data_IF_652513187346
#
_entry.id   IF_652513187346
#
_cell.length_a   1.000
_cell.length_b   1.000
_cell.length_c   1.000
_cell.angle_alpha   90.00
_cell.angle_beta   90.00
_cell.angle_gamma   90.00
#
_symmetry.space_group_name_H-M   'P 1'
#
loop_
_entity.id
_entity.type
_entity.pdbx_description
1 polymer ?
#
# COMPACT_ATOMS: atom_id res chain seq x y z
N UNK A 1 0.70 -71.84 13.02
CA UNK A 1 1.80 -71.66 13.05
C UNK A 1 2.29 -70.33 12.47
N UNK A 2 2.52 -69.40 12.75
CA UNK A 2 2.53 -68.36 13.90
C UNK A 2 1.88 -67.30 13.98
N UNK A 3 0.93 -66.99 15.15
CA UNK A 3 0.34 -65.80 15.30
C UNK A 3 1.38 -64.72 15.75
N UNK A 4 1.99 -64.25 15.06
CA UNK A 4 2.78 -63.18 15.58
C UNK A 4 2.46 -61.51 16.25
N UNK A 5 2.97 -61.41 17.42
CA UNK A 5 1.89 -60.12 18.48
C UNK A 5 1.50 -59.23 17.45
N UNK A 6 0.69 -58.77 16.93
CA UNK A 6 0.08 -57.54 16.84
C UNK A 6 0.38 -56.16 17.49
N UNK A 7 1.84 -55.95 17.38
CA UNK A 7 2.25 -55.17 18.18
C UNK A 7 2.47 -54.08 17.27
N UNK A 8 1.77 -52.27 17.50
CA UNK A 8 2.01 -51.24 16.98
C UNK A 8 3.39 -50.51 17.12
N UNK A 9 3.94 -50.59 16.22
CA UNK A 9 5.49 -49.60 16.28
C UNK A 9 5.41 -48.18 16.43
N UNK A 10 6.17 -47.49 17.22
CA UNK A 10 6.03 -46.19 17.10
C UNK A 10 6.90 -45.47 15.80
N UNK A 11 6.53 -44.61 15.17
CA UNK A 11 7.24 -44.31 14.11
C UNK A 11 6.68 -42.86 13.66
N UNK A 12 8.11 -41.59 13.27
CA UNK A 12 7.50 -40.49 12.69
C UNK A 12 7.71 -40.42 11.44
N UNK A 13 6.97 -39.54 10.43
CA UNK A 13 6.41 -38.76 9.34
C UNK A 13 7.07 -37.78 9.01
N UNK A 14 7.63 -37.44 8.20
CA UNK A 14 7.76 -36.00 7.84
C UNK A 14 7.18 -35.80 6.36
N UNK A 15 6.18 -34.67 6.47
CA UNK A 15 6.19 -34.06 5.06
C UNK A 15 6.44 -32.89 4.94
N UNK A 16 6.62 -32.89 3.34
CA UNK A 16 7.46 -31.61 3.17
C UNK A 16 6.54 -31.40 1.47
N UNK A 17 6.56 -29.68 1.13
CA UNK A 17 6.14 -29.02 0.37
C UNK A 17 4.67 -28.91 0.48
N UNK A 18 4.66 -28.69 1.53
CA UNK A 18 2.79 -28.05 2.25
C UNK A 18 2.77 -26.62 2.03
N UNK A 19 1.78 -26.37 1.27
CA UNK A 19 1.44 -24.65 1.06
C UNK A 19 1.48 -23.99 2.50
N UNK A 20 1.96 -22.61 2.42
CA UNK A 20 2.02 -21.70 4.23
C UNK A 20 1.11 -21.45 4.45
N UNK A 21 0.02 -21.81 3.74
CA UNK A 21 -1.38 -22.14 5.03
C UNK A 21 -1.95 -22.85 5.32
N UNK A 22 -1.43 -24.12 4.98
CA UNK A 22 -1.66 -25.36 5.32
C UNK A 22 -2.09 -25.48 6.62
N UNK A 23 -3.20 -26.44 6.91
CA UNK A 23 -3.59 -26.03 8.60
C UNK A 23 -3.51 -27.56 9.07
N UNK A 24 -3.18 -27.98 10.83
CA UNK A 24 -3.19 -29.25 11.40
C UNK A 24 -4.28 -30.11 10.89
N UNK A 25 -5.72 -29.15 10.71
CA UNK A 25 -6.80 -30.10 10.29
C UNK A 25 -6.98 -30.62 8.92
N UNK A 26 -6.18 -29.74 7.67
CA UNK A 26 -6.13 -30.34 6.10
C UNK A 26 -4.87 -31.30 6.47
N UNK A 27 -3.77 -31.33 7.13
CA UNK A 27 -2.60 -32.85 6.69
C UNK A 27 -3.75 -33.64 8.14
N UNK A 28 -4.24 -33.41 8.77
CA UNK A 28 -5.07 -34.78 9.44
C UNK A 28 -5.93 -35.59 8.41
N UNK A 29 -6.95 -34.42 7.41
CA UNK A 29 -7.78 -34.98 6.77
C UNK A 29 -7.14 -36.06 5.64
N UNK A 30 -6.19 -35.35 5.40
CA UNK A 30 -5.17 -35.85 4.65
C UNK A 30 -4.37 -37.43 4.73
N UNK A 31 -4.42 -37.60 6.06
CA UNK A 31 -4.11 -38.89 6.52
C UNK A 31 -4.55 -39.85 7.15
N UNK A 32 -5.99 -39.14 7.53
CA UNK A 32 -6.86 -40.33 8.37
C UNK A 32 -7.22 -41.75 7.47
N UNK A 33 -7.70 -41.15 6.19
CA UNK A 33 -8.30 -42.23 5.31
C UNK A 33 -7.16 -43.34 5.02
N UNK A 34 -5.82 -43.12 4.66
CA UNK A 34 -4.94 -43.95 4.99
C UNK A 34 -4.66 -44.75 5.97
N UNK A 35 -4.86 -44.23 7.40
CA UNK A 35 -5.03 -45.29 8.50
C UNK A 35 -5.47 -46.31 8.44
N UNK A 36 -5.09 -47.60 9.31
CA UNK A 36 -6.27 -48.76 9.35
C UNK A 36 -6.51 -48.23 10.89
N UNK A 37 -7.72 -48.90 11.14
CA UNK A 37 -8.80 -48.95 12.12
C UNK A 37 -7.84 -48.82 13.61
N UNK A 38 -6.86 -50.17 13.57
CA UNK A 38 -6.00 -49.95 14.75
C UNK A 38 -4.55 -49.01 14.90
N UNK A 39 -4.95 -48.23 13.74
CA UNK A 39 -3.18 -47.33 14.01
C UNK A 39 -4.14 -46.00 14.59
N UNK A 40 -2.67 -45.17 15.12
CA UNK A 40 -3.21 -44.01 15.63
C UNK A 40 -2.08 -42.67 14.97
N UNK A 41 -2.99 -41.81 14.69
CA UNK A 41 -1.94 -40.24 14.47
C UNK A 41 -1.95 -39.95 15.98
N UNK A 42 -0.85 -39.64 16.80
CA UNK A 42 -0.72 -39.18 17.94
C UNK A 42 -0.75 -38.46 17.98
N UNK A 43 0.07 -37.61 17.76
CA UNK A 43 0.70 -35.94 17.10
C UNK A 43 0.85 -35.72 16.27
N UNK A 44 0.35 -34.27 15.64
CA UNK A 44 0.61 -33.73 14.61
C UNK A 44 1.44 -32.04 14.91
N UNK A 45 2.85 -31.72 14.58
CA UNK A 45 3.18 -30.13 14.42
C UNK A 45 3.33 -29.99 13.08
N UNK A 46 3.13 -28.62 12.92
CA UNK A 46 3.91 -27.55 11.98
C UNK A 46 4.86 -26.73 12.51
N UNK A 47 5.95 -27.58 12.02
CA UNK A 47 7.26 -26.64 12.68
C UNK A 47 7.16 -24.96 12.02
N UNK A 48 7.67 -24.31 12.09
CA UNK A 48 7.80 -22.88 12.21
C UNK A 48 9.72 -22.67 11.59
N UNK A 49 9.68 -21.47 10.95
CA UNK A 49 10.98 -21.36 10.02
C UNK A 49 11.61 -20.29 11.52
N UNK A 50 13.14 -19.96 11.23
CA UNK A 50 13.95 -19.38 11.87
C UNK A 50 13.45 -17.70 12.50
N UNK A 51 12.24 -17.67 11.27
CA UNK A 51 11.64 -16.55 11.83
C UNK A 51 10.10 -16.23 12.35
N UNK A 52 9.70 -17.67 12.68
CA UNK A 52 8.57 -17.77 13.20
C UNK A 52 7.61 -17.99 12.00
N UNK A 53 7.47 -18.04 10.51
CA UNK A 53 6.42 -18.75 10.09
C UNK A 53 6.43 -20.01 9.31
N UNK A 54 5.25 -20.22 8.90
CA UNK A 54 5.23 -21.96 8.55
C UNK A 54 6.35 -22.40 7.56
N UNK A 55 6.94 -23.57 8.06
CA UNK A 55 8.20 -23.83 7.10
C UNK A 55 8.07 -24.57 5.95
N UNK A 56 6.36 -25.07 5.82
CA UNK A 56 5.87 -25.81 4.36
C UNK A 56 6.49 -27.28 5.08
N UNK A 57 6.67 -27.55 5.98
CA UNK A 57 6.70 -29.33 6.20
C UNK A 57 5.75 -29.62 7.92
N UNK A 58 5.29 -30.53 7.83
CA UNK A 58 4.67 -31.19 8.79
C UNK A 58 5.30 -32.77 9.54
N UNK A 59 5.59 -32.68 10.98
CA UNK A 59 6.12 -34.33 11.67
C UNK A 59 4.57 -34.51 12.24
N UNK A 60 4.55 -35.98 11.97
CA UNK A 60 3.81 -36.62 12.45
C UNK A 60 4.17 -37.67 13.28
N UNK A 61 3.89 -37.80 14.58
CA UNK A 61 4.09 -38.96 15.50
C UNK A 61 2.93 -40.23 15.47
N UNK A 62 3.36 -41.04 14.87
CA UNK A 62 2.04 -42.58 14.83
C UNK A 62 2.49 -43.69 15.25
N UNK A 63 1.83 -44.31 15.48
CA UNK A 63 1.58 -46.13 15.71
C UNK A 63 0.77 -46.72 14.59
N UNK A 64 1.72 -47.36 14.14
CA UNK A 64 1.54 -48.36 13.11
C UNK A 64 1.73 -49.86 13.31
N UNK A 65 1.00 -50.66 12.48
CA UNK A 65 0.86 -52.06 12.19
C UNK A 65 2.19 -52.29 11.51
N UNK A 66 2.21 -51.36 10.51
CA UNK A 66 2.79 -51.75 8.97
C UNK A 66 3.99 -51.08 9.34
N UNK A 67 4.92 -51.26 8.46
CA UNK A 67 6.46 -50.03 8.27
C UNK A 67 6.06 -48.72 7.87
N UNK A 68 6.94 -47.69 8.25
CA UNK A 68 6.40 -46.34 8.34
C UNK A 68 6.72 -46.00 6.76
N UNK A 69 7.49 -47.10 5.96
CA UNK A 69 7.65 -46.39 4.67
C UNK A 69 6.50 -46.93 3.77
N UNK A 70 5.34 -47.98 4.04
CA UNK A 70 4.40 -48.14 3.20
C UNK A 70 3.53 -47.01 3.57
N UNK A 71 3.31 -46.53 4.71
CA UNK A 71 2.41 -45.27 4.74
C UNK A 71 2.58 -44.18 3.95
N UNK A 72 4.16 -43.55 4.54
CA UNK A 72 5.11 -43.00 3.54
C UNK A 72 4.54 -43.02 1.98
N UNK A 73 4.74 -43.83 1.39
CA UNK A 73 4.46 -44.02 -0.12
C UNK A 73 2.79 -44.03 -0.03
N UNK A 74 1.80 -44.13 0.20
CA UNK A 74 0.59 -43.59 -0.19
C UNK A 74 0.55 -42.31 -0.19
N UNK A 75 1.08 -41.86 1.02
CA UNK A 75 0.81 -40.02 1.34
C UNK A 75 1.74 -39.43 0.30
N UNK A 76 2.55 -39.48 -0.37
CA UNK A 76 3.51 -39.10 -1.26
C UNK A 76 2.99 -38.79 -2.62
N UNK A 77 2.95 -37.55 -2.89
CA UNK A 77 2.36 -37.44 -4.51
C UNK A 77 0.66 -36.81 -4.06
N UNK A 78 -0.13 -37.08 -3.15
CA UNK A 78 -1.08 -36.72 -2.69
C UNK A 78 -1.19 -34.99 -3.22
N UNK A 79 -2.38 -34.80 -3.38
CA UNK A 79 -2.54 -32.78 -3.55
C UNK A 79 -2.83 -32.58 -2.65
N UNK A 80 -2.29 -31.51 -2.14
CA UNK A 80 -3.11 -30.57 -0.95
C UNK A 80 -3.31 -29.35 -1.11
N UNK A 81 -4.13 -29.13 -1.78
CA UNK A 81 -4.40 -27.36 -2.70
C UNK A 81 -3.62 -27.47 -4.25
N UNK A 82 -2.82 -26.54 -4.22
CA UNK A 82 -2.06 -26.26 -5.24
C UNK A 82 -0.26 -27.20 -5.32
N UNK A 83 -0.11 -27.76 -4.21
CA UNK A 83 1.02 -28.80 -3.95
C UNK A 83 0.74 -29.99 -3.77
N UNK A 84 1.83 -31.09 -3.87
CA UNK A 84 1.93 -32.18 -3.94
C UNK A 84 2.75 -32.11 -2.41
N UNK A 85 2.33 -33.09 -1.89
CA UNK A 85 3.21 -33.97 -0.40
C UNK A 85 4.27 -34.46 -0.99
N UNK A 86 5.48 -34.17 -0.33
CA UNK A 86 6.40 -35.74 -0.36
C UNK A 86 6.92 -36.32 1.13
N UNK A 87 6.18 -37.02 1.30
CA UNK A 87 6.04 -37.97 2.59
C UNK A 87 7.78 -38.75 2.84
N UNK A 88 8.34 -38.49 3.59
CA UNK A 88 9.07 -40.07 4.12
C UNK A 88 9.33 -40.16 5.64
N UNK A 89 10.14 -40.99 5.75
CA UNK A 89 10.15 -41.75 7.48
C UNK A 89 11.30 -40.72 7.93
N UNK A 90 11.31 -40.03 8.96
CA UNK A 90 11.84 -39.37 9.52
C UNK A 90 12.32 -40.27 11.40
N UNK A 91 13.38 -39.44 11.50
CA UNK A 91 14.10 -40.18 13.08
C UNK A 91 13.57 -39.45 13.84
N UNK A 92 13.46 -40.25 15.39
CA UNK A 92 12.41 -39.52 15.97
C UNK A 92 13.83 -38.15 16.49
N UNK A 93 15.16 -38.45 16.24
CA UNK A 93 16.38 -37.36 16.60
C UNK A 93 16.22 -36.23 15.24
N UNK A 94 15.69 -36.08 14.38
CA UNK A 94 15.35 -35.26 13.60
C UNK A 94 14.07 -34.61 13.49
N UNK A 95 12.67 -35.40 14.19
CA UNK A 95 11.90 -34.29 14.35
C UNK A 95 12.14 -33.80 15.43
N UNK A 96 12.95 -33.97 17.25
CA UNK A 96 12.76 -33.66 18.03
C UNK A 96 13.64 -32.10 17.77
N UNK A 97 14.86 -32.43 16.49
CA UNK A 97 15.29 -30.74 16.39
C UNK A 97 14.66 -30.10 15.74
N UNK A 98 13.97 -30.39 15.20
CA UNK A 98 12.66 -29.23 14.41
C UNK A 98 12.27 -28.73 15.56
N UNK A 99 10.79 -29.69 16.36
CA UNK A 99 10.30 -29.50 17.28
C UNK A 99 10.69 -28.06 18.44
N UNK A 100 12.47 -28.59 18.63
CA UNK A 100 13.14 -27.46 19.54
C UNK A 100 13.32 -26.04 18.75
N UNK A 101 13.68 -26.56 16.97
CA UNK A 101 14.01 -25.37 16.23
C UNK A 101 12.77 -24.16 16.24
N UNK A 102 11.38 -24.75 16.20
CA UNK A 102 9.94 -24.22 16.13
C UNK A 102 9.86 -23.17 17.38
N UNK A 103 9.91 -24.11 18.40
CA UNK A 103 9.67 -23.60 20.19
C UNK A 103 10.77 -22.07 19.87
N UNK A 104 11.94 -22.37 19.67
CA UNK A 104 13.03 -21.74 19.65
C UNK A 104 12.56 -19.99 19.04
N UNK A 105 12.25 -20.22 17.73
CA UNK A 105 11.68 -19.41 16.86
C UNK A 105 10.39 -18.90 17.62
N UNK A 106 9.42 -18.86 18.19
CA UNK A 106 8.04 -18.91 18.88
C UNK A 106 8.84 -18.22 19.91
N UNK A 107 9.79 -18.74 20.92
CA UNK A 107 9.83 -17.89 22.18
C UNK A 107 10.51 -16.90 22.01
N UNK A 108 11.09 -16.21 20.73
CA UNK A 108 11.91 -15.20 20.31
C UNK A 108 10.31 -13.95 19.67
N UNK A 109 9.69 -14.58 19.47
CA UNK A 109 8.74 -13.85 18.83
C UNK A 109 7.61 -13.65 20.78
N UNK A 110 7.75 -14.29 21.38
CA UNK A 110 6.92 -14.09 22.82
C UNK A 110 6.73 -12.66 23.39
N UNK A 111 7.84 -12.14 23.21
CA UNK A 111 8.24 -10.58 23.78
C UNK A 111 7.15 -9.68 23.05
N UNK A 112 7.38 -9.96 21.47
CA UNK A 112 6.42 -9.65 20.65
C UNK A 112 5.20 -9.44 20.19
N UNK A 113 4.62 -11.11 20.77
CA UNK A 113 2.90 -11.59 20.70
C UNK A 113 2.10 -10.09 20.75
N UNK A 114 1.10 -10.70 20.14
CA UNK A 114 -0.26 -9.18 20.10
C UNK A 114 -0.02 -8.96 21.59
N UNK A 115 -0.19 -7.64 21.93
CA UNK A 115 -1.05 -7.20 22.93
C UNK A 115 -2.26 -7.74 23.30
N UNK A 116 -3.11 -8.00 24.61
CA UNK A 116 -4.46 -8.47 24.95
C UNK A 116 -5.20 -7.59 24.28
N UNK A 117 -5.01 -6.40 23.85
CA UNK A 117 -5.72 -5.15 23.09
C UNK A 117 -6.67 -5.82 21.94
N UNK A 118 -6.22 -7.20 20.88
CA UNK A 118 -6.58 -7.58 19.73
C UNK A 118 -6.85 -8.93 20.02
N UNK A 119 -7.75 -9.16 21.34
CA UNK A 119 -9.08 -10.03 21.49
C UNK A 119 -9.92 -9.65 21.02
N UNK A 120 -10.06 -9.78 19.28
CA UNK A 120 -10.93 -10.02 18.20
C UNK A 120 -10.89 -10.35 17.13
N UNK A 121 -11.89 -11.14 16.63
CA UNK A 121 -12.40 -11.55 15.16
C UNK A 121 -11.37 -10.97 14.38
N UNK A 122 -10.91 -11.57 13.24
CA UNK A 122 -10.16 -11.08 12.56
C UNK A 122 -10.67 -9.96 11.67
N UNK A 123 -10.27 -8.95 11.68
CA UNK A 123 -11.13 -7.58 11.79
C UNK A 123 -11.97 -7.31 10.44
N UNK A 124 -12.92 -7.51 9.82
CA UNK A 124 -13.38 -7.22 8.66
C UNK A 124 -12.41 -5.75 8.43
N UNK A 125 -12.17 -5.71 7.11
CA UNK A 125 -11.16 -4.64 6.83
C UNK A 125 -12.26 -4.67 5.15
N UNK A 126 -12.64 -3.20 5.82
CA UNK A 126 -13.86 -2.59 5.01
C UNK A 126 -12.96 -2.14 3.54
N UNK A 127 -13.05 -2.05 2.72
CA UNK A 127 -12.59 -1.15 1.28
C UNK A 127 -12.87 0.13 1.50
N UNK A 128 -12.20 1.18 1.27
CA UNK A 128 -12.45 2.27 0.77
C UNK A 128 -14.18 2.55 0.67
N UNK A 129 -14.73 3.75 0.48
CA UNK A 129 -15.74 4.17 0.14
C UNK A 129 -15.76 5.22 -1.00
N UNK A 130 -16.83 4.39 -2.22
CA UNK A 130 -16.46 5.05 -3.51
C UNK A 130 -16.55 6.08 -4.06
N UNK A 131 -16.98 7.05 -3.26
CA UNK A 131 -16.85 8.32 -3.39
C UNK A 131 -15.34 8.93 -4.10
N UNK A 132 -15.63 9.67 -5.20
CA UNK A 132 -14.61 10.22 -6.01
C UNK A 132 -13.67 11.45 -4.99
N UNK A 133 -12.05 11.38 -5.14
CA UNK A 133 -11.53 12.21 -4.02
C UNK A 133 -10.11 12.53 -5.31
N UNK A 134 -10.10 13.75 -5.25
CA UNK A 134 -9.67 14.30 -6.46
C UNK A 134 -8.68 15.78 -5.39
N UNK A 135 -7.67 15.60 -5.51
CA UNK A 135 -6.65 15.95 -4.56
C UNK A 135 -5.75 16.82 -5.28
N UNK A 136 -6.09 18.06 -5.13
CA UNK A 136 -5.08 19.16 -5.95
C UNK A 136 -3.94 20.00 -4.58
N UNK A 137 -2.76 19.89 -5.28
CA UNK A 137 -2.08 20.08 -4.19
C UNK A 137 -0.88 21.22 -5.27
N UNK A 138 -0.87 22.29 -4.54
CA UNK A 138 0.08 23.52 -5.33
C UNK A 138 1.16 23.37 -4.40
N UNK A 139 2.32 23.58 -5.51
CA UNK A 139 3.47 22.96 -5.26
C UNK A 139 4.43 24.42 -5.88
N UNK A 140 4.47 25.18 -5.23
CA UNK A 140 5.30 26.62 -5.36
C UNK A 140 6.97 26.68 -5.37
N UNK A 141 7.43 27.19 -5.63
CA UNK A 141 8.96 27.24 -5.94
C UNK A 141 9.88 26.07 -6.42
N UNK A 142 9.29 25.46 -7.29
CA UNK A 142 9.60 24.18 -7.65
C UNK A 142 10.98 24.72 -8.11
N UNK A 143 12.20 24.47 -8.59
CA UNK A 143 13.20 24.95 -9.93
C UNK A 143 12.98 24.68 -11.03
N UNK A 144 13.27 25.30 -11.84
CA UNK A 144 13.09 24.85 -13.64
C UNK A 144 13.46 23.42 -13.86
N UNK A 145 14.64 22.93 -13.71
CA UNK A 145 15.09 22.04 -13.63
C UNK A 145 14.49 20.83 -13.09
N UNK A 146 13.69 21.05 -12.10
CA UNK A 146 12.63 19.76 -11.91
C UNK A 146 11.90 19.84 -12.05
N UNK A 147 10.43 21.00 -12.75
CA UNK A 147 9.89 21.06 -13.77
C UNK A 147 10.03 20.57 -14.71
N UNK A 148 11.04 20.64 -15.67
CA UNK A 148 11.74 19.90 -16.58
C UNK A 148 12.24 18.03 -16.56
N UNK A 149 12.04 17.67 -14.90
CA UNK A 149 12.40 16.45 -15.26
C UNK A 149 14.08 16.04 -14.43
N UNK A 150 14.99 17.02 -14.48
CA UNK A 150 15.61 16.91 -13.90
C UNK A 150 16.23 16.34 -12.41
N UNK A 151 15.59 15.03 -11.54
CA UNK A 151 15.24 15.06 -10.51
C UNK A 151 16.64 13.92 -10.22
N UNK A 152 17.15 14.93 -9.05
CA UNK A 152 18.29 13.91 -8.12
C UNK A 152 17.63 12.97 -7.66
N UNK A 153 17.50 11.84 -7.58
CA UNK A 153 16.76 11.01 -6.79
C UNK A 153 17.64 10.36 -5.39
N UNK A 154 18.95 10.82 -4.83
CA UNK A 154 19.80 10.88 -3.94
C UNK A 154 19.81 12.40 -3.22
N UNK A 155 19.01 13.34 -3.68
CA UNK A 155 18.38 14.67 -3.06
C UNK A 155 16.92 15.27 -3.34
N UNK A 156 15.80 14.31 -2.76
CA UNK A 156 14.59 14.85 -3.11
C UNK A 156 14.31 15.72 -2.23
N UNK A 157 14.61 16.56 -1.48
CA UNK A 157 14.21 17.86 -0.80
C UNK A 157 14.79 18.88 -1.55
N UNK A 158 15.22 18.68 -2.20
CA UNK A 158 16.20 19.85 -3.43
C UNK A 158 15.01 20.19 -4.32
N UNK A 159 14.04 21.01 -4.86
CA UNK A 159 13.37 21.38 -5.38
C UNK A 159 11.68 21.03 -4.91
N UNK A 160 11.59 20.31 -3.54
CA UNK A 160 10.34 19.55 -2.69
C UNK A 160 10.15 18.39 -3.54
N UNK A 161 10.68 17.77 -4.04
CA UNK A 161 10.10 16.72 -4.55
C UNK A 161 10.02 15.28 -3.59
N UNK A 162 10.46 15.61 -2.14
CA UNK A 162 9.66 14.49 -1.62
C UNK A 162 9.09 14.79 -0.52
N UNK A 163 8.49 16.19 -0.92
CA UNK A 163 6.89 16.53 -0.62
C UNK A 163 5.88 16.46 -1.45
N UNK A 164 6.44 16.14 -2.86
CA UNK A 164 5.57 16.10 -3.38
C UNK A 164 5.58 14.24 -3.60
N UNK A 165 6.49 13.76 -3.37
CA UNK A 165 6.27 11.86 -3.03
C UNK A 165 5.53 11.90 -2.11
N UNK A 166 5.57 12.17 -1.22
CA UNK A 166 4.74 12.15 0.35
C UNK A 166 3.18 12.38 -0.17
N UNK A 167 3.22 13.28 -0.34
CA UNK A 167 1.52 13.94 -0.98
C UNK A 167 1.35 12.86 -1.58
N UNK A 168 1.74 12.38 -2.66
CA UNK A 168 1.31 11.15 -3.88
C UNK A 168 1.24 9.83 -3.01
N UNK A 169 2.37 9.31 -2.01
CA UNK A 169 2.34 8.67 -1.23
C UNK A 169 1.18 8.31 -0.51
N UNK A 170 0.62 9.28 0.18
CA UNK A 170 -0.39 10.12 1.61
C UNK A 170 -1.95 9.89 0.68
N UNK A 171 -2.08 9.93 -0.35
CA UNK A 171 -3.51 10.30 -1.20
C UNK A 171 -3.70 8.53 -1.91
N UNK A 172 -2.58 7.87 -2.20
CA UNK A 172 -3.05 6.83 -2.92
C UNK A 172 -3.17 5.39 -1.88
N UNK A 173 -2.21 5.64 -1.19
CA UNK A 173 -1.65 3.44 -0.15
C UNK A 173 -2.51 4.05 0.79
N UNK A 174 -2.97 2.82 1.55
CA UNK A 174 -3.38 2.20 2.50
C UNK A 174 -2.65 0.59 2.44
N UNK A 175 -2.79 0.05 3.53
CA UNK A 175 -1.68 -1.07 4.42
C UNK A 175 -1.89 -2.26 3.59
N UNK A 176 -2.45 -2.27 2.82
CA UNK A 176 -2.85 -3.55 1.59
C UNK A 176 -3.39 -3.57 0.23
N UNK A 177 -3.07 -2.04 -0.42
CA UNK A 177 -3.51 -1.31 -1.67
C UNK A 177 -3.53 -0.31 -1.96
N UNK A 178 -4.03 0.40 -3.04
CA UNK A 178 -4.32 1.97 -3.59
C UNK A 178 -5.96 2.43 -3.57
N UNK A 179 -6.01 3.14 -3.09
CA UNK A 179 -7.26 3.94 -3.08
C UNK A 179 -7.72 4.35 -4.98
N UNK A 180 -8.25 3.29 -5.65
CA UNK A 180 -8.67 3.18 -6.53
C UNK A 180 -9.82 4.35 -7.03
N UNK A 181 -10.41 4.78 -6.12
CA UNK A 181 -11.49 6.58 -6.11
C UNK A 181 -10.64 7.29 -5.97
N UNK A 182 -9.50 7.51 -5.58
CA UNK A 182 -8.59 8.76 -5.28
C UNK A 182 -7.42 8.97 -6.85
N UNK A 183 -7.45 10.42 -6.83
CA UNK A 183 -6.55 10.56 -8.05
C UNK A 183 -5.90 12.15 -7.54
N UNK A 184 -4.67 12.19 -7.18
CA UNK A 184 -3.82 13.19 -6.88
C UNK A 184 -3.35 14.37 -8.25
N UNK A 185 -3.50 15.63 -7.82
CA UNK A 185 -2.70 16.29 -8.97
C UNK A 185 -1.54 17.13 -8.46
N UNK A 186 -0.57 17.33 -8.68
CA UNK A 186 0.50 18.34 -8.08
C UNK A 186 0.90 19.22 -9.34
N UNK A 187 0.48 20.27 -8.80
CA UNK A 187 -0.13 21.87 -9.95
C UNK A 187 1.45 22.49 -9.24
N UNK A 188 1.89 22.61 -10.11
CA UNK A 188 3.24 23.54 -10.35
C UNK A 188 3.20 25.00 -11.33
N UNK A 189 2.29 25.59 -10.32
CA UNK A 189 1.93 27.37 -10.61
C UNK A 189 2.60 27.62 -11.78
N UNK A 190 3.98 28.09 -11.72
CA UNK A 190 5.49 28.93 -11.80
C UNK A 190 5.65 28.55 -13.29
N UNK A 191 4.95 27.07 -13.81
CA UNK A 191 5.45 26.45 -14.80
C UNK A 191 4.48 26.57 -15.78
N UNK A 192 3.31 26.34 -14.90
CA UNK A 192 1.60 26.21 -16.10
C UNK A 192 1.53 24.55 -16.31
N UNK A 193 2.27 23.88 -15.18
CA UNK A 193 2.31 22.75 -15.22
C UNK A 193 2.01 21.52 -14.34
N UNK A 194 1.44 20.36 -14.62
CA UNK A 194 0.51 19.56 -13.26
C UNK A 194 1.11 18.36 -13.96
N UNK A 195 1.30 17.36 -12.87
CA UNK A 195 1.33 16.19 -12.93
C UNK A 195 0.10 15.62 -12.03
N UNK A 196 -0.77 14.59 -13.31
CA UNK A 196 -1.70 13.97 -12.49
C UNK A 196 -1.36 12.31 -12.63
N UNK A 197 -1.68 11.79 -11.46
CA UNK A 197 -2.20 10.49 -10.75
C UNK A 197 -3.04 9.85 -10.41
N UNK A 198 -3.53 8.96 -11.50
CA UNK A 198 -4.95 7.69 -10.86
C UNK A 198 -4.62 6.82 -10.24
N UNK A 199 -5.37 6.90 -8.87
CA UNK A 199 -4.86 5.66 -8.18
C UNK A 199 -5.62 4.01 -8.98
N UNK A 200 -6.87 4.40 -10.09
CA UNK A 200 -7.50 3.76 -10.80
C UNK A 200 -6.28 2.79 -12.13
N UNK A 201 -5.16 3.41 -12.31
CA UNK A 201 -4.87 3.18 -13.64
C UNK A 201 -3.09 2.89 -12.83
N UNK A 202 -2.60 3.59 -11.45
CA UNK A 202 -1.30 3.26 -11.33
C UNK A 202 -0.82 1.55 -11.10
N UNK A 203 0.33 1.00 -11.46
CA UNK A 203 0.64 0.02 -11.81
C UNK A 203 2.66 0.28 -10.85
N UNK A 204 3.11 -1.02 -10.40
CA UNK A 204 4.20 -0.82 -10.00
C UNK A 204 4.88 0.22 -9.11
N UNK A 205 3.92 1.23 -8.29
CA UNK A 205 4.48 2.11 -7.41
C UNK A 205 4.11 1.53 -6.38
N UNK A 206 5.12 2.22 -5.18
CA UNK A 206 5.75 1.67 -4.33
C UNK A 206 5.78 2.67 -3.26
N UNK A 207 5.19 2.73 -2.14
CA UNK A 207 4.69 3.90 -0.60
C UNK A 207 6.15 4.35 -0.14
N UNK A 208 7.29 4.50 -1.10
CA UNK A 208 8.04 5.09 -0.65
C UNK A 208 8.80 6.03 -1.61
N UNK A 209 9.59 7.37 -1.10
CA UNK A 209 9.79 8.51 -1.63
C UNK A 209 10.74 8.19 -2.91
N UNK A 210 11.43 7.41 -2.83
CA UNK A 210 12.58 7.03 -4.01
C UNK A 210 11.64 6.74 -5.23
N UNK A 211 10.61 5.73 -5.04
CA UNK A 211 10.01 5.23 -5.90
C UNK A 211 9.56 6.09 -6.63
N UNK A 212 8.61 6.70 -5.61
CA UNK A 212 7.63 7.76 -6.29
C UNK A 212 8.56 8.90 -7.05
N UNK A 213 9.03 9.29 -6.23
CA UNK A 213 10.10 10.65 -7.20
C UNK A 213 10.80 9.82 -8.42
N UNK A 214 11.08 8.62 -8.88
CA UNK A 214 11.59 8.05 -10.08
C UNK A 214 10.45 8.14 -10.94
N UNK A 215 9.04 8.07 -10.54
CA UNK A 215 8.10 7.97 -11.07
C UNK A 215 7.71 9.14 -11.57
N UNK A 216 7.77 9.89 -11.21
CA UNK A 216 7.83 12.08 -10.90
C UNK A 216 8.53 12.49 -12.03
N UNK A 217 9.90 11.87 -12.18
CA UNK A 217 11.30 11.99 -13.03
C UNK A 217 10.81 11.34 -14.72
N UNK A 218 10.32 10.18 -14.27
CA UNK A 218 10.07 9.99 -15.82
C UNK A 218 8.59 10.34 -16.21
N UNK A 219 7.57 10.90 -15.44
CA UNK A 219 6.35 11.86 -16.41
C UNK A 219 6.39 13.31 -16.43
N UNK A 220 7.51 13.41 -15.67
CA UNK A 220 8.29 14.92 -16.41
C UNK A 220 9.69 14.42 -17.28
N UNK A 221 10.11 14.26 -17.82
CA UNK A 221 11.23 13.89 -18.88
C UNK A 221 9.94 13.52 -19.94
N UNK A 222 8.61 12.58 -20.41
CA UNK A 222 7.60 12.19 -20.96
C UNK A 222 6.94 13.47 -21.72
N UNK A 223 6.93 14.68 -20.55
CA UNK A 223 6.18 15.48 -21.39
C UNK A 223 6.99 16.53 -22.35
N UNK A 224 5.87 17.53 -22.90
CA UNK A 224 6.56 18.70 -23.90
C UNK A 224 7.64 19.55 -22.79
N UNK A 225 8.72 19.80 -23.81
CA UNK A 225 9.23 21.39 -23.38
C UNK A 225 8.63 22.31 -22.76
N UNK A 226 9.44 22.06 -21.21
CA UNK A 226 8.63 23.77 -20.98
C UNK A 226 8.78 24.95 -21.73
N UNK A 227 7.58 25.73 -21.71
CA UNK A 227 7.46 27.14 -22.39
C UNK A 227 8.77 27.65 -21.90
N UNK A 228 9.32 28.70 -22.96
CA UNK A 228 10.23 30.08 -22.13
C UNK A 228 9.63 30.84 -21.54
N UNK A 229 8.94 31.13 -20.53
CA UNK A 229 8.10 32.28 -20.31
C UNK A 229 7.45 31.44 -18.86
N UNK A 230 8.12 30.79 -17.99
CA UNK A 230 7.93 30.47 -16.58
C UNK A 230 8.62 31.58 -15.70
N UNK A 231 8.02 32.06 -15.01
CA UNK A 231 8.69 32.83 -13.74
C UNK A 231 8.96 32.60 -12.44
N UNK A 232 10.31 32.47 -12.58
CA UNK A 232 11.22 31.97 -11.22
C UNK A 232 10.95 32.61 -10.09
N UNK A 233 10.48 32.39 -9.07
CA UNK A 233 9.71 33.06 -7.98
C UNK A 233 11.25 33.35 -7.44
N UNK A 234 11.76 34.89 -7.18
CA UNK A 234 12.81 35.25 -6.45
C UNK A 234 13.38 35.65 -5.30
N UNK A 235 13.56 34.40 -5.03
CA UNK A 235 15.32 34.44 -4.45
C UNK A 235 15.23 34.43 -2.82
N UNK A 236 15.50 33.13 -2.17
CA UNK A 236 16.53 32.63 -1.43
C UNK A 236 17.81 32.14 -1.54
N UNK A 237 18.84 33.19 -1.52
CA UNK A 237 20.14 32.92 -1.77
C UNK A 237 20.74 32.04 -1.97
N UNK A 238 21.21 31.22 -2.88
CA UNK A 238 22.22 29.98 -2.95
C UNK A 238 23.40 30.27 -3.50
N UNK A 239 24.60 30.28 -2.70
CA UNK A 239 26.11 30.93 -2.66
C UNK A 239 26.22 29.35 -2.72
N UNK A 240 27.56 29.17 -3.87
CA UNK A 240 27.84 27.76 -3.52
C UNK A 240 28.15 26.68 -4.72
N UNK A 241 29.03 27.04 -6.09
CA UNK A 241 29.72 25.74 -6.38
C UNK A 241 29.25 25.65 -7.64
N UNK A 242 30.13 25.87 -8.73
CA UNK A 242 30.34 25.51 -10.07
C UNK A 242 31.10 24.92 -9.80
N UNK A 243 30.52 23.21 -10.34
CA UNK A 243 31.31 22.61 -10.75
C UNK A 243 31.05 21.88 -12.39
N UNK A 244 31.65 21.97 -13.42
CA UNK A 244 31.24 21.70 -14.12
C UNK A 244 31.40 20.22 -14.93
N UNK A 245 30.57 19.35 -15.32
CA UNK A 245 30.77 18.54 -16.23
C UNK A 245 29.58 18.18 -17.04
N UNK A 246 29.80 18.66 -18.32
CA UNK A 246 28.83 18.64 -19.40
C UNK A 246 28.92 17.19 -19.97
N UNK A 247 27.49 16.68 -20.22
CA UNK A 247 27.50 15.27 -21.09
C UNK A 247 26.12 15.64 -22.10
N UNK A 248 26.77 16.33 -23.13
CA UNK A 248 25.33 16.45 -24.18
C UNK A 248 25.19 14.79 -24.70
N UNK A 249 24.04 15.07 -25.11
CA UNK A 249 23.39 13.42 -25.85
C UNK A 249 21.92 13.30 -25.03
N UNK A 250 20.88 12.93 -25.84
CA UNK A 250 20.75 12.41 -26.71
C UNK A 250 19.34 13.05 -27.45
N UNK A 251 19.36 13.05 -28.41
CA UNK A 251 17.75 12.97 -29.26
C UNK A 251 16.91 12.13 -28.48
N UNK A 252 15.44 12.86 -28.66
CA UNK A 252 14.39 11.97 -28.19
C UNK A 252 13.90 10.45 -28.34
N UNK A 253 14.38 10.28 -26.90
CA UNK A 253 14.00 8.77 -27.01
C UNK A 253 12.27 8.83 -26.46
N UNK A 254 11.15 8.51 -26.80
CA UNK A 254 10.07 9.11 -26.21
C UNK A 254 9.85 8.12 -25.19
N UNK A 255 10.07 8.54 -24.06
CA UNK A 255 9.66 7.97 -22.71
C UNK A 255 8.59 7.85 -22.50
N UNK A 256 7.84 6.82 -22.24
CA UNK A 256 6.33 6.44 -21.97
C UNK A 256 5.96 7.00 -20.30
N UNK A 257 5.54 7.71 -20.26
CA UNK A 257 4.97 8.44 -18.94
C UNK A 257 4.67 6.86 -18.25
N UNK A 258 4.77 6.52 -16.67
CA UNK A 258 4.60 5.29 -15.81
C UNK A 258 3.01 5.27 -15.88
N UNK A 259 2.51 4.05 -15.92
CA UNK A 259 1.33 3.84 -15.88
C UNK A 259 0.42 4.59 -14.59
N UNK A 260 -0.51 5.26 -15.20
CA UNK A 260 -1.31 6.30 -14.27
C UNK A 260 -1.18 7.41 -13.80
N UNK A 261 0.21 7.46 -14.86
CA UNK A 261 0.35 9.03 -14.86
C UNK A 261 0.61 10.03 -16.32
N UNK A 262 0.03 11.05 -16.02
CA UNK A 262 -0.05 12.27 -17.50
C UNK A 262 0.42 13.32 -16.58
N UNK A 263 0.79 14.40 -17.64
CA UNK A 263 1.16 16.02 -17.32
C UNK A 263 0.03 16.88 -17.80
N UNK A 264 -0.56 17.62 -17.49
CA UNK A 264 -0.83 18.68 -18.24
C UNK A 264 -0.26 20.31 -18.49
N UNK A 265 -0.31 20.66 -19.22
CA UNK A 265 0.34 21.97 -19.56
C UNK A 265 -0.36 23.21 -19.74
N UNK A 266 0.12 24.38 -19.69
CA UNK A 266 -0.39 25.64 -20.51
C UNK A 266 -1.56 26.11 -19.23
N UNK A 267 -2.69 26.50 -19.89
CA UNK A 267 -4.22 26.90 -19.41
C UNK A 267 -4.62 25.91 -18.48
N UNK A 268 -4.92 25.00 -18.99
CA UNK A 268 -5.39 23.63 -18.21
C UNK A 268 -4.50 23.54 -17.05
N UNK A 269 -3.43 23.81 -16.57
CA UNK A 269 -2.16 23.35 -15.43
C UNK A 269 -2.18 25.19 -15.15
N UNK A 270 -3.25 25.35 -14.91
CA UNK A 270 -3.40 26.58 -14.03
C UNK A 270 -4.67 26.08 -13.27
N UNK A 271 -4.51 27.00 -11.94
CA UNK A 271 -5.38 26.92 -10.51
C UNK A 271 -6.95 26.81 -11.25
N UNK A 272 -7.35 27.54 -12.24
CA UNK A 272 -8.32 28.03 -12.67
C UNK A 272 -8.68 26.84 -13.81
N UNK A 273 -7.81 26.24 -14.56
CA UNK A 273 -8.03 25.55 -15.96
C UNK A 273 -8.38 24.22 -15.03
N UNK A 274 -7.46 23.60 -14.10
CA UNK A 274 -8.07 22.58 -13.06
C UNK A 274 -9.27 22.43 -12.49
N UNK A 275 -9.36 23.47 -11.99
CA UNK A 275 -10.48 23.33 -10.97
C UNK A 275 -11.51 23.41 -12.30
N UNK A 276 -11.36 24.26 -13.01
CA UNK A 276 -13.43 24.09 -14.17
C UNK A 276 -13.09 22.74 -14.76
N UNK A 277 -11.91 22.09 -14.95
CA UNK A 277 -11.54 20.86 -15.30
C UNK A 277 -12.23 19.31 -14.64
N UNK A 278 -12.28 19.92 -13.20
CA UNK A 278 -12.55 19.18 -11.98
C UNK A 278 -13.83 18.98 -11.57
N UNK A 279 -14.54 20.13 -11.85
CA UNK A 279 -15.63 20.78 -11.48
C UNK A 279 -16.71 20.66 -12.39
N UNK A 280 -16.85 20.28 -13.93
CA UNK A 280 -17.23 20.27 -14.75
C UNK A 280 -17.67 18.93 -15.47
N UNK A 281 -17.85 18.04 -14.21
CA UNK A 281 -18.26 16.73 -14.63
C UNK A 281 -19.83 16.58 -14.21
N UNK A 282 -20.58 15.22 -14.52
CA UNK A 282 -22.18 15.23 -14.76
C UNK A 282 -22.16 14.96 -12.90
N UNK A 283 -21.57 14.65 -12.07
CA UNK A 283 -21.54 15.21 -10.92
C UNK A 283 -20.60 16.25 -9.92
N UNK A 284 -21.47 17.28 -9.76
CA UNK A 284 -21.14 18.54 -9.40
C UNK A 284 -20.14 17.94 -7.97
N UNK A 285 -18.85 17.83 -7.99
CA UNK A 285 -17.92 17.25 -7.08
C UNK A 285 -17.91 18.44 -5.73
N UNK A 286 -17.92 18.07 -4.52
CA UNK A 286 -17.78 19.76 -3.50
C UNK A 286 -16.34 19.64 -3.49
N UNK A 287 -16.48 21.46 -3.64
CA UNK A 287 -15.19 21.96 -4.02
C UNK A 287 -14.48 22.41 -2.13
N UNK A 288 -13.70 22.18 -1.88
CA UNK A 288 -13.46 22.22 -0.49
C UNK A 288 -11.65 22.86 -0.37
N UNK A 289 -11.35 23.29 0.40
CA UNK A 289 -9.98 24.04 0.09
C UNK A 289 -9.41 24.08 2.06
N UNK A 290 -8.43 23.27 1.67
CA UNK A 290 -7.92 22.93 3.52
C UNK A 290 -7.24 24.70 3.69
N UNK A 291 -7.79 25.08 4.72
CA UNK A 291 -7.13 26.33 5.61
C UNK A 291 -7.58 26.06 6.94
N UNK A 292 -6.32 27.06 7.84
CA UNK A 292 -6.50 26.42 9.26
C UNK A 292 -7.38 27.19 10.16
N UNK A 293 -7.81 28.57 9.14
CA UNK A 293 -9.15 29.24 9.65
C UNK A 293 -10.79 28.89 9.03
N UNK A 294 -10.35 27.38 8.69
CA UNK A 294 -11.82 27.33 7.98
C UNK A 294 -12.71 26.39 9.00
N UNK A 295 -13.72 26.27 8.42
CA UNK A 295 -15.09 25.57 9.83
C UNK A 295 -14.29 24.18 9.79
N UNK A 296 -14.53 23.32 10.78
CA UNK A 296 -13.89 21.57 10.64
C UNK A 296 -13.80 20.95 9.63
N UNK A 297 -13.35 20.24 8.94
CA UNK A 297 -13.55 19.27 8.22
C UNK A 297 -14.81 18.54 8.23
N UNK A 298 -15.07 17.97 8.92
CA UNK A 298 -16.24 16.87 9.05
C UNK A 298 -17.55 17.46 9.19
N UNK A 299 -17.69 18.99 9.23
CA UNK A 299 -18.74 19.60 9.33
C UNK A 299 -19.11 20.31 8.13
N UNK A 300 -17.99 20.35 7.14
CA UNK A 300 -18.54 20.71 5.83
C UNK A 300 -18.39 19.65 4.96
N UNK A 301 -17.93 18.55 4.88
CA UNK A 301 -18.54 17.46 4.25
C UNK A 301 -19.77 17.34 4.43
N UNK A 302 -20.04 17.08 5.98
CA UNK A 302 -21.35 16.70 6.26
C UNK A 302 -21.60 15.11 6.69
N UNK A 303 -22.32 14.62 7.47
CA UNK A 303 -23.14 13.30 6.74
C UNK A 303 -24.16 13.17 6.06
N UNK A 304 -23.59 11.68 5.39
CA UNK A 304 -24.49 11.14 4.24
C UNK A 304 -23.82 10.62 3.23
N UNK A 305 -24.39 10.48 2.07
CA UNK A 305 -23.90 9.28 1.27
C UNK A 305 -22.36 9.94 -0.01
N UNK A 306 -21.58 9.09 -0.08
CA UNK A 306 -20.32 9.34 -0.53
C UNK A 306 -20.07 10.11 -1.68
N UNK A 307 -19.95 11.20 -1.58
CA UNK A 307 -20.08 12.23 -2.75
C UNK A 307 -18.17 12.44 -3.42
N UNK A 308 -18.49 13.20 -4.26
CA UNK A 308 -17.25 13.30 -5.51
C UNK A 308 -16.90 14.86 -4.59
N UNK A 309 -15.57 14.51 -3.84
CA UNK A 309 -14.92 16.08 -3.52
C UNK A 309 -13.52 16.23 -4.16
N UNK A 310 -13.51 17.15 -4.21
CA UNK A 310 -12.20 18.34 -5.10
C UNK A 310 -11.96 18.83 -3.55
N UNK A 311 -10.46 18.80 -2.94
CA UNK A 311 -9.35 19.19 -2.00
C UNK A 311 -8.43 19.77 -2.68
N UNK A 312 -8.14 21.07 -2.22
CA UNK A 312 -7.41 21.81 -2.61
C UNK A 312 -6.43 21.93 -1.33
N UNK A 313 -4.81 21.51 -1.29
CA UNK A 313 -4.14 21.81 -0.72
C UNK A 313 -2.22 22.51 -0.82
N UNK A 314 -2.70 23.48 -0.24
CA UNK A 314 -1.39 24.30 -0.11
C UNK A 314 -0.09 23.57 -0.22
N UNK A 315 1.06 23.81 -0.32
CA UNK A 315 2.45 23.53 0.33
C UNK A 315 2.98 24.44 1.34
N UNK A 316 4.01 24.40 1.79
CA UNK A 316 4.91 25.09 2.94
C UNK A 316 4.69 26.53 2.88
N UNK A 317 4.40 27.41 1.79
CA UNK A 317 4.10 28.34 1.77
C UNK A 317 2.60 28.96 1.70
N UNK A 318 1.79 28.26 1.52
CA UNK A 318 0.43 28.12 1.77
C UNK A 318 -0.13 28.37 0.04
N UNK A 319 -1.75 29.35 0.43
CA UNK A 319 -2.30 30.08 -0.91
C UNK A 319 -1.31 31.41 -1.01
N UNK A 320 -1.20 31.73 -2.26
CA UNK A 320 -1.06 32.53 -2.24
C UNK A 320 -2.24 33.98 -2.98
N UNK A 321 -2.80 34.80 -2.72
CA UNK A 321 -3.50 35.43 -2.70
C UNK A 321 -4.95 35.93 -3.83
N UNK A 322 -3.65 35.80 -5.13
CA UNK A 322 -3.93 35.27 -6.52
C UNK A 322 -4.85 33.86 -6.56
N UNK A 323 -4.42 32.83 -5.55
CA UNK A 323 -4.86 31.66 -5.57
C UNK A 323 -6.14 31.79 -4.95
N UNK A 324 -6.41 32.59 -3.82
CA UNK A 324 -7.64 32.56 -3.02
C UNK A 324 -8.02 33.37 -3.77
N UNK A 325 -8.30 34.00 -4.61
CA UNK A 325 -9.25 35.00 -5.10
C UNK A 325 -9.77 33.95 -6.48
N UNK A 326 -8.93 33.02 -6.68
CA UNK A 326 -9.17 32.11 -7.52
C UNK A 326 -10.65 30.75 -6.93
N UNK A 327 -10.31 30.35 -5.66
CA UNK A 327 -10.89 29.63 -4.94
C UNK A 327 -12.41 30.38 -4.58
N UNK A 328 -11.92 31.50 -3.95
CA UNK A 328 -13.56 32.17 -3.68
C UNK A 328 -14.23 32.12 -5.13
N UNK A 329 -13.60 32.36 -6.59
CA UNK A 329 -14.52 32.80 -7.58
C UNK A 329 -15.07 31.21 -8.02
N UNK A 330 -14.52 30.12 -7.61
CA UNK A 330 -14.82 28.87 -7.50
C UNK A 330 -15.84 28.19 -6.53
N UNK A 331 -16.62 29.45 -5.64
CA UNK A 331 -16.94 28.73 -3.89
C UNK A 331 -16.05 27.83 -3.30
N UNK A 332 -15.35 28.22 -3.39
CA UNK A 332 -14.60 26.78 -2.77
C UNK A 332 -14.94 27.01 -1.09
N UNK A 333 -15.31 25.73 -0.52
CA UNK A 333 -15.76 25.82 1.12
C UNK A 333 -14.28 25.64 1.87
N UNK A 334 -14.09 26.22 2.49
CA UNK A 334 -12.41 26.49 3.46
C UNK A 334 -12.88 25.62 4.72
N UNK A 335 -12.20 24.85 4.82
CA UNK A 335 -12.18 23.77 5.95
C UNK A 335 -10.52 23.22 6.48
N UNK A 336 -10.97 23.81 7.91
CA UNK A 336 -9.93 22.72 9.20
C UNK A 336 -9.79 21.65 9.57
N UNK A 337 -8.22 21.38 9.51
CA UNK A 337 -7.96 20.34 10.05
C UNK A 337 -7.76 19.72 11.27
N UNK A 338 -7.60 20.78 12.11
CA UNK A 338 -7.56 21.10 13.40
C UNK A 338 -6.45 22.45 13.92
N UNK A 339 -5.57 22.72 15.29
CA UNK A 339 -5.36 23.96 15.18
C UNK A 339 -3.76 24.34 15.00
N UNK A 340 -3.27 23.01 14.35
CA UNK A 340 -1.42 22.89 14.13
C UNK A 340 -1.89 22.88 12.84
N UNK A 341 -0.64 23.92 11.87
CA UNK A 341 -0.49 23.75 10.87
C UNK A 341 0.24 22.24 10.76
N UNK A 342 -0.23 22.04 9.71
CA UNK A 342 0.33 20.77 9.07
C UNK A 342 0.81 20.50 7.62
N UNK A 343 1.54 19.22 7.84
CA UNK A 343 2.27 19.01 6.16
C UNK A 343 1.10 18.91 5.46
N UNK A 344 1.13 19.09 4.16
CA UNK A 344 0.27 18.73 3.22
C UNK A 344 0.27 17.19 2.48
N UNK A 345 1.64 16.30 3.01
CA UNK A 345 0.87 14.55 3.32
C UNK A 345 -0.11 14.73 4.63
N UNK A 346 0.12 15.06 5.43
CA UNK A 346 -0.78 15.05 6.69
C UNK A 346 -2.27 15.51 6.41
N UNK A 347 -2.67 16.35 6.25
CA UNK A 347 -3.49 17.21 5.76
C UNK A 347 -5.00 15.87 4.49
N UNK A 348 -3.62 15.37 3.42
CA UNK A 348 -4.27 14.54 2.80
C UNK A 348 -4.71 12.91 3.49
N UNK A 349 -3.84 12.53 4.77
CA UNK A 349 -4.27 11.73 5.36
C UNK A 349 -5.74 11.66 6.33
N UNK A 350 -5.52 12.85 6.75
CA UNK A 350 -6.74 13.08 7.75
C UNK A 350 -7.74 13.35 7.17
N UNK A 351 -7.91 14.01 6.29
CA UNK A 351 -8.89 14.28 5.20
C UNK A 351 -9.21 13.24 4.32
N UNK A 352 -8.66 12.09 4.04
CA UNK A 352 -8.93 10.58 3.70
C UNK A 352 -9.49 9.99 5.24
N UNK A 353 -9.08 9.57 6.16
CA UNK A 353 -9.99 9.45 7.23
C UNK A 353 -10.95 10.42 7.57
N UNK A 354 -11.31 11.43 7.30
CA UNK A 354 -12.39 12.04 7.60
C UNK A 354 -13.26 11.64 6.49
N UNK A 355 -13.55 11.20 5.22
CA UNK A 355 -13.85 10.85 4.43
C UNK A 355 -14.24 9.74 4.14
N UNK A 356 -13.47 8.82 5.04
CA UNK A 356 -13.59 7.15 5.10
C UNK A 356 -14.77 6.80 6.12
N UNK A 357 -14.99 7.82 7.31
CA UNK A 357 -15.41 7.66 8.10
C UNK A 357 -17.23 8.78 8.34
N UNK A 358 -16.93 9.55 7.52
CA UNK A 358 -18.33 10.27 6.94
C UNK A 358 -19.46 8.83 5.73
N UNK A 359 -18.63 7.97 5.26
CA UNK A 359 -19.24 6.97 4.42
C UNK A 359 -19.57 5.89 4.99
N UNK A 360 -19.34 5.33 6.71
CA UNK A 360 -19.48 4.42 7.61
C UNK A 360 -20.54 4.90 8.35
N UNK A 361 -21.04 5.30 8.64
CA UNK A 361 -22.04 5.64 9.48
C UNK A 361 -23.55 5.52 8.92
N UNK A 362 -23.59 5.24 7.62
CA UNK A 362 -24.72 4.67 6.52
C UNK A 362 -24.93 3.10 7.04
N UNK A 363 -23.46 2.68 6.92
CA UNK A 363 -23.79 1.11 7.01
C UNK A 363 -24.52 0.25 8.39
N UNK A 364 -24.55 1.09 9.66
CA UNK A 364 -24.65 1.15 10.94
C UNK A 364 -26.26 0.99 11.02
N UNK A 365 -26.86 2.09 10.19
CA UNK A 365 -28.63 2.52 10.84
C UNK A 365 -28.94 1.49 9.39
N UNK A 366 -29.17 0.93 8.59
CA UNK A 366 -29.85 -0.36 7.71
C UNK A 366 -29.49 -1.31 8.32
N UNK A 367 -28.39 -1.65 9.46
CA UNK A 367 -28.46 -2.97 10.22
C UNK A 367 -29.82 -3.19 11.41
N UNK A 368 -29.79 -2.03 11.82
CA UNK A 368 -30.97 -2.08 12.75
C UNK A 368 -32.53 -1.33 12.40
N UNK A 369 -32.71 -1.31 11.43
CA UNK A 369 -34.39 -0.94 10.69
C UNK A 369 -34.86 -2.33 10.11
#
# INVERSE_FOLDING_TARGET
MSDEPHDLHPCVLLLRGLPWEATAHEVQALVSPALLADEALDSLLLPLDARARPSGDALLSLRLRRPAAALAALLHGLPLRSRRVDARVASAADASRRAAASERALARLAPLAPQPFVGRARAHRPAPPRGTRDLLVLCHGVPRRVAAGAVRLDELPHGRVDLMARCVCAALFYSHGVRKAARVALLLPEWRRALRVDGAAVKGLRPDERTIGEALRRALLAAPPLAAGGREAEGRGERGGEGGGGEGGAAGEVRDAPAGWSVVDGEGASLEGMLASLLGGDEAPQLVVLHEEGERLEKVIGAGEPRAVVLVIGDATGFLRTEEEVLQRFNAKPASLGRLPLLASQCIVISHNVLDNAAAEEVAEEADG
#
